data_IF_428018594880
#
_entry.id   IF_428018594880
#
_cell.length_a   1.000
_cell.length_b   1.000
_cell.length_c   1.000
_cell.angle_alpha   90.00
_cell.angle_beta   90.00
_cell.angle_gamma   90.00
#
_symmetry.space_group_name_H-M   'P 1'
#
loop_
_entity.id
_entity.type
_entity.pdbx_description
1 polymer ?
#
# COMPACT_ATOMS: atom_id res chain seq x y z
N UNK A 1 45.82 -1.96 -3.49
CA UNK A 1 46.73 -3.42 -2.74
C UNK A 1 45.50 -4.78 -2.44
N UNK A 2 45.60 -6.35 -2.20
CA UNK A 2 44.79 -7.13 -2.24
C UNK A 2 43.80 -7.66 -1.92
N UNK A 3 42.81 -7.83 -2.59
CA UNK A 3 41.90 -8.93 -2.39
C UNK A 3 42.27 -10.20 -2.09
N UNK A 4 41.12 -10.42 -0.53
CA UNK A 4 41.85 -11.57 -0.24
C UNK A 4 40.36 -12.81 -0.19
N UNK A 5 40.60 -13.91 -1.15
CA UNK A 5 39.29 -14.43 -1.36
C UNK A 5 39.30 -15.64 -0.11
N UNK A 6 38.58 -16.01 0.37
CA UNK A 6 38.23 -17.32 1.27
C UNK A 6 36.89 -18.24 0.77
N UNK A 7 37.28 -19.45 0.37
CA UNK A 7 36.20 -20.08 -0.21
C UNK A 7 36.95 -21.37 0.55
N UNK A 8 35.86 -22.80 1.22
CA UNK A 8 35.05 -22.99 2.37
C UNK A 8 35.77 -24.45 2.99
N UNK A 9 35.53 -24.34 4.07
CA UNK A 9 35.46 -25.90 4.70
C UNK A 9 34.38 -26.84 4.42
N UNK A 10 34.17 -27.23 3.91
CA UNK A 10 32.77 -28.63 4.10
C UNK A 10 33.60 -29.83 4.73
N UNK A 11 33.23 -30.44 6.18
CA UNK A 11 33.47 -31.12 6.79
C UNK A 11 32.06 -32.36 6.87
N UNK A 12 32.25 -33.24 6.23
CA UNK A 12 31.24 -34.39 6.31
C UNK A 12 31.45 -34.78 7.82
N UNK A 13 30.82 -35.49 8.42
CA UNK A 13 30.37 -36.49 9.60
C UNK A 13 29.69 -37.31 9.14
N UNK A 14 29.87 -38.73 8.63
CA UNK A 14 28.69 -39.43 8.93
C UNK A 14 29.05 -40.43 10.20
N UNK A 15 28.06 -40.62 10.83
CA UNK A 15 28.06 -41.82 11.70
C UNK A 15 26.60 -42.85 12.07
N UNK A 16 26.53 -43.63 11.38
CA UNK A 16 26.02 -44.59 12.26
C UNK A 16 24.46 -44.58 13.42
N UNK A 17 23.37 -45.06 12.83
CA UNK A 17 22.67 -46.74 12.75
C UNK A 17 22.18 -46.08 14.42
N UNK A 18 20.87 -46.23 14.98
CA UNK A 18 20.44 -47.15 16.01
C UNK A 18 19.02 -47.35 15.48
N UNK A 19 18.72 -48.90 14.90
CA UNK A 19 17.03 -48.77 14.86
C UNK A 19 16.82 -49.55 16.07
N UNK A 20 15.77 -48.73 16.91
CA UNK A 20 14.83 -49.81 17.78
C UNK A 20 13.41 -50.06 17.25
N UNK A 21 13.17 -51.08 16.91
CA UNK A 21 11.98 -51.93 16.37
C UNK A 21 11.38 -51.87 17.75
N UNK A 22 9.96 -51.46 18.05
CA UNK A 22 8.91 -51.26 19.10
C UNK A 22 7.72 -52.19 18.59
N UNK A 23 7.68 -53.37 18.54
CA UNK A 23 6.16 -53.97 18.13
C UNK A 23 5.38 -53.76 19.55
N UNK A 24 4.06 -53.14 19.36
CA UNK A 24 2.85 -53.26 20.35
C UNK A 24 1.77 -52.99 19.77
N UNK A 25 0.79 -54.05 18.69
CA UNK A 25 -0.61 -55.02 19.08
C UNK A 25 -1.48 -53.78 19.11
N UNK A 26 -2.61 -53.96 18.21
CA UNK A 26 -3.76 -53.83 18.42
C UNK A 26 -4.22 -54.85 18.68
N UNK A 27 -5.58 -54.56 18.99
CA UNK A 27 -7.07 -55.56 19.41
C UNK A 27 -7.93 -55.45 17.91
N UNK A 28 -8.48 -56.85 17.64
CA UNK A 28 -9.38 -57.03 16.86
C UNK A 28 -10.50 -56.62 17.16
N UNK A 29 -11.06 -56.42 15.40
CA UNK A 29 -12.68 -57.25 14.74
C UNK A 29 -14.00 -57.07 15.82
N UNK A 30 -14.91 -55.65 15.29
CA UNK A 30 -16.19 -56.18 15.34
C UNK A 30 -16.98 -55.31 14.75
N UNK A 31 -17.61 -56.64 13.76
CA UNK A 31 -18.36 -55.94 12.69
C UNK A 31 -19.96 -55.75 13.25
N UNK A 32 -20.96 -54.48 12.78
CA UNK A 32 -22.51 -54.88 13.21
C UNK A 32 -23.05 -53.64 12.75
N UNK A 33 -23.31 -53.28 11.52
CA UNK A 33 -24.90 -53.04 10.88
C UNK A 33 -25.16 -51.21 11.17
N UNK A 34 -26.10 -51.26 9.88
CA UNK A 34 -26.07 -49.87 9.29
C UNK A 34 -27.51 -49.07 10.04
N UNK A 35 -27.67 -48.41 9.01
CA UNK A 35 -28.96 -46.97 9.36
C UNK A 35 -28.94 -46.23 10.62
N UNK A 36 -28.90 -45.12 10.44
CA UNK A 36 -30.05 -43.86 10.24
C UNK A 36 -29.19 -42.50 9.72
N UNK A 37 -30.53 -42.17 8.75
CA UNK A 37 -29.42 -40.86 8.01
C UNK A 37 -30.99 -40.01 8.59
N UNK A 38 -29.99 -39.10 9.52
CA UNK A 38 -30.89 -38.05 9.36
C UNK A 38 -29.88 -36.71 8.75
N UNK A 39 -30.20 -35.86 8.20
CA UNK A 39 -30.16 -34.97 7.52
C UNK A 39 -29.52 -33.37 8.04
N UNK A 40 -28.80 -33.19 8.96
CA UNK A 40 -28.15 -31.70 9.02
C UNK A 40 -28.11 -30.84 8.41
N UNK A 41 -28.67 -29.39 8.56
CA UNK A 41 -28.51 -28.37 7.80
C UNK A 41 -26.85 -28.20 7.75
N UNK A 42 -26.26 -27.65 6.32
CA UNK A 42 -24.75 -27.91 6.39
C UNK A 42 -24.43 -26.74 7.32
N UNK A 43 -23.63 -27.44 7.80
CA UNK A 43 -22.38 -26.17 8.87
C UNK A 43 -21.71 -25.82 7.86
N UNK A 44 -21.38 -24.59 7.89
CA UNK A 44 -20.18 -24.26 6.76
C UNK A 44 -18.73 -24.57 7.56
N UNK A 45 -18.14 -25.02 6.47
CA UNK A 45 -16.75 -25.77 7.42
C UNK A 45 -16.08 -24.96 6.98
N UNK A 46 -15.39 -24.30 8.62
CA UNK A 46 -14.59 -23.12 8.68
C UNK A 46 -13.27 -23.77 7.42
N UNK A 47 -12.79 -22.32 6.76
CA UNK A 47 -12.04 -21.96 6.09
C UNK A 47 -10.65 -22.45 6.22
N UNK A 48 -10.14 -23.06 5.84
CA UNK A 48 -8.62 -23.61 6.45
C UNK A 48 -8.30 -22.57 6.29
N UNK A 49 -7.63 -21.57 7.51
CA UNK A 49 -6.34 -20.30 7.36
C UNK A 49 -5.32 -20.46 6.92
N UNK A 50 -4.25 -20.37 6.43
CA UNK A 50 -3.16 -20.39 6.12
C UNK A 50 -2.51 -20.72 7.54
N UNK A 51 -1.40 -21.59 8.29
CA UNK A 51 -0.72 -22.00 9.08
C UNK A 51 0.43 -20.54 8.97
N UNK A 52 0.99 -20.07 7.79
CA UNK A 52 1.96 -19.09 7.79
C UNK A 52 1.37 -17.66 7.60
N UNK A 53 1.22 -16.42 8.11
CA UNK A 53 1.25 -15.31 8.20
C UNK A 53 1.64 -14.72 6.93
N UNK A 54 0.93 -14.25 5.66
CA UNK A 54 1.18 -13.54 5.07
C UNK A 54 1.43 -12.16 5.89
N UNK A 55 2.75 -11.23 5.65
CA UNK A 55 3.37 -10.13 5.95
C UNK A 55 3.00 -8.63 4.83
N UNK A 56 2.04 -8.33 5.61
CA UNK A 56 1.53 -7.21 4.81
C UNK A 56 1.71 -5.56 5.97
N UNK A 57 2.47 -4.72 4.62
CA UNK A 57 3.15 -3.16 5.22
C UNK A 57 2.20 -2.54 5.02
N UNK A 58 1.85 -1.37 5.69
CA UNK A 58 1.45 -0.08 5.44
C UNK A 58 2.04 1.10 6.57
N UNK A 59 2.30 2.15 5.69
CA UNK A 59 2.47 3.55 6.48
C UNK A 59 1.47 4.90 6.96
N UNK A 60 1.80 5.58 7.30
CA UNK A 60 1.20 6.94 7.54
C UNK A 60 0.62 7.50 6.22
N UNK A 61 -0.66 7.04 5.79
CA UNK A 61 -1.58 7.64 5.00
C UNK A 61 -3.42 7.04 5.43
N UNK A 62 -3.57 7.98 5.41
CA UNK A 62 -5.56 8.08 5.82
C UNK A 62 -6.13 6.75 5.38
N UNK A 63 -6.19 6.44 3.87
CA UNK A 63 -6.38 5.49 2.95
C UNK A 63 -6.07 4.15 3.15
N UNK A 64 -4.80 3.84 4.19
CA UNK A 64 -4.58 2.63 4.72
C UNK A 64 -4.88 2.16 6.15
N UNK A 65 -5.00 3.28 6.84
CA UNK A 65 -4.75 2.93 8.38
C UNK A 65 -6.71 1.90 8.28
N UNK A 66 -7.55 1.78 7.29
CA UNK A 66 -8.64 0.85 7.81
C UNK A 66 -8.43 -0.63 7.54
N UNK A 67 -6.88 -0.83 7.28
CA UNK A 67 -6.57 -2.10 7.14
C UNK A 67 -6.37 -2.64 8.75
N UNK A 68 -5.97 -1.56 9.41
CA UNK A 68 -6.17 -1.51 11.22
C UNK A 68 -7.41 -2.54 11.83
N UNK A 69 -9.07 -1.77 10.81
CA UNK A 69 -9.63 -2.14 11.49
C UNK A 69 -9.97 -3.78 10.77
N UNK A 70 -9.66 -4.72 9.92
CA UNK A 70 -9.58 -6.18 9.63
C UNK A 70 -8.78 -6.93 10.63
N UNK A 71 -7.58 -6.47 11.31
CA UNK A 71 -7.11 -6.39 12.38
C UNK A 71 -7.89 -7.01 13.88
N UNK A 72 -8.52 -5.87 14.11
CA UNK A 72 -8.89 -5.21 15.52
C UNK A 72 -10.52 -6.29 15.64
N UNK A 73 -11.05 -5.94 14.45
CA UNK A 73 -12.67 -6.82 14.30
C UNK A 73 -12.32 -7.83 13.42
N UNK A 74 -11.44 -8.50 13.65
CA UNK A 74 -11.40 -10.55 13.35
C UNK A 74 -11.62 -10.63 12.00
N UNK A 75 -11.80 -8.96 10.65
CA UNK A 75 -11.99 -9.75 9.17
C UNK A 75 -11.04 -10.44 8.30
N UNK A 76 -10.13 -10.39 8.84
CA UNK A 76 -8.89 -11.54 8.65
C UNK A 76 -9.29 -12.98 8.20
N UNK A 77 -9.52 -12.92 9.96
CA UNK A 77 -9.66 -14.75 10.36
C UNK A 77 -11.15 -14.75 9.58
N UNK A 78 -12.49 -14.52 9.62
CA UNK A 78 -13.70 -14.32 9.07
C UNK A 78 -13.89 -14.88 7.89
N UNK A 79 -12.62 -14.17 6.43
CA UNK A 79 -12.04 -14.38 5.12
C UNK A 79 -11.26 -15.33 5.36
N UNK A 80 -11.02 -16.02 6.59
CA UNK A 80 -9.71 -17.51 6.38
C UNK A 80 -8.33 -16.62 5.85
N UNK A 81 -7.87 -15.43 6.00
CA UNK A 81 -6.37 -15.54 5.77
C UNK A 81 -5.39 -14.96 7.15
N UNK A 82 -4.88 -15.48 7.08
CA UNK A 82 -3.49 -15.18 8.22
C UNK A 82 -2.84 -13.67 7.93
N UNK A 83 -2.76 -12.76 8.23
CA UNK A 83 -2.32 -11.22 8.07
C UNK A 83 -0.59 -10.93 9.25
N UNK A 84 -0.41 -10.42 9.35
CA UNK A 84 0.73 -9.66 10.33
C UNK A 84 1.08 -8.13 9.30
N UNK A 85 0.06 -7.79 10.25
CA UNK A 85 0.46 -5.82 9.66
C UNK A 85 1.48 -5.84 10.37
N UNK A 86 2.12 -5.03 9.89
CA UNK A 86 3.22 -4.78 9.95
C UNK A 86 3.54 -2.52 9.52
N UNK A 87 3.80 -1.91 10.88
CA UNK A 87 3.51 -0.54 10.82
C UNK A 87 4.76 -0.04 10.17
N UNK A 88 4.98 0.90 9.00
CA UNK A 88 6.63 1.63 8.59
C UNK A 88 6.38 2.78 9.45
N UNK A 89 6.94 3.50 9.66
CA UNK A 89 7.04 4.76 10.08
C UNK A 89 7.70 5.66 9.07
N UNK A 90 8.16 5.02 8.69
CA UNK A 90 9.12 5.22 6.74
C UNK A 90 8.58 4.85 5.49
N UNK A 91 7.70 6.04 4.57
CA UNK A 91 7.22 5.21 3.34
C UNK A 91 8.54 4.50 2.32
N UNK A 92 8.93 5.26 2.26
CA UNK A 92 10.23 4.37 1.24
C UNK A 92 10.63 3.28 2.12
N UNK A 93 10.83 3.06 3.32
CA UNK A 93 11.64 1.79 3.71
C UNK A 93 10.39 0.53 3.16
N UNK A 94 9.08 0.89 3.58
CA UNK A 94 8.07 -0.30 3.27
C UNK A 94 8.19 -0.67 1.96
N UNK A 95 8.12 0.44 1.22
CA UNK A 95 8.58 -0.01 -0.56
C UNK A 95 9.69 -1.03 -0.57
N UNK A 96 10.91 -0.36 0.14
CA UNK A 96 12.26 -1.25 -0.47
C UNK A 96 12.13 -2.83 0.29
N UNK A 97 11.21 -3.10 1.47
CA UNK A 97 10.94 -3.72 1.76
C UNK A 97 9.91 -5.07 0.89
N UNK A 98 8.97 -4.31 1.04
CA UNK A 98 8.32 -5.26 -0.59
C UNK A 98 9.16 -5.94 -1.56
N UNK A 99 9.84 -4.88 -2.15
CA UNK A 99 10.89 -4.89 -3.29
C UNK A 99 11.91 -6.10 -3.42
N UNK A 100 12.59 -6.04 -2.09
CA UNK A 100 13.58 -6.95 -1.75
C UNK A 100 12.58 -8.00 -1.33
N UNK A 101 11.74 -8.48 -0.90
CA UNK A 101 11.12 -10.45 -1.24
C UNK A 101 10.60 -10.32 0.79
N UNK A 102 11.03 -9.20 1.32
CA UNK A 102 10.76 -9.09 2.60
C UNK A 102 9.37 -9.24 3.39
N UNK A 103 8.42 -8.75 2.43
CA UNK A 103 6.94 -8.60 2.47
C UNK A 103 6.14 -9.27 1.74
N UNK A 104 5.17 -9.84 2.14
CA UNK A 104 4.61 -10.24 0.98
C UNK A 104 3.35 -9.24 0.06
N UNK A 105 2.68 -8.42 0.69
CA UNK A 105 1.26 -6.85 0.12
C UNK A 105 2.76 -6.15 0.95
N UNK A 106 2.09 -4.46 0.15
CA UNK A 106 2.61 -3.43 0.77
C UNK A 106 1.50 -2.42 0.55
N UNK A 107 0.98 -1.57 1.29
CA UNK A 107 0.14 -0.43 0.61
C UNK A 107 0.90 1.00 0.00
N UNK A 108 0.88 1.20 -1.33
CA UNK A 108 1.60 2.04 -2.53
C UNK A 108 0.25 2.79 -3.19
N UNK A 109 1.01 4.16 -3.55
CA UNK A 109 0.77 4.67 -4.26
C UNK A 109 1.27 3.77 -5.98
N UNK A 110 -0.06 4.51 -7.21
CA UNK A 110 0.82 4.03 -7.94
C UNK A 110 1.89 4.63 -8.78
N UNK A 111 2.54 5.77 -8.49
CA UNK A 111 3.55 6.15 -9.17
C UNK A 111 4.36 5.35 -8.16
N UNK A 112 4.58 4.91 -7.00
CA UNK A 112 5.55 4.58 -6.51
C UNK A 112 5.64 2.75 -6.52
N UNK A 113 4.53 2.16 -7.01
CA UNK A 113 4.03 1.05 -7.51
C UNK A 113 5.62 1.10 -8.66
N UNK A 114 4.96 1.73 -9.71
CA UNK A 114 5.59 2.01 -11.27
C UNK A 114 7.14 1.83 -10.90
N UNK A 115 7.76 3.20 -10.08
CA UNK A 115 8.82 3.38 -9.61
C UNK A 115 9.61 1.80 -9.80
N UNK A 116 8.78 1.21 -8.33
CA UNK A 116 9.49 -0.14 -7.52
C UNK A 116 9.69 -1.27 -8.42
N UNK A 117 8.58 -0.96 -9.75
CA UNK A 117 8.02 -2.30 -10.31
C UNK A 117 9.50 -3.35 -10.94
N UNK A 118 10.64 -2.60 -11.04
CA UNK A 118 12.02 -3.35 -11.82
C UNK A 118 12.41 -3.54 -11.21
N UNK A 119 12.53 -3.27 -9.82
CA UNK A 119 13.61 -3.27 -8.42
C UNK A 119 13.10 -4.52 -8.15
N UNK A 120 11.55 -5.16 -7.92
CA UNK A 120 10.85 -5.84 -7.15
C UNK A 120 11.38 -7.69 -7.73
N UNK A 121 12.05 -8.25 -6.81
CA UNK A 121 12.82 -9.34 -7.04
C UNK A 121 11.53 -10.62 -6.69
N UNK A 122 10.08 -10.24 -6.61
CA UNK A 122 9.11 -11.35 -6.65
C UNK A 122 7.90 -11.02 -7.26
N UNK A 123 8.37 -9.71 -8.15
CA UNK A 123 7.56 -8.75 -8.85
C UNK A 123 6.23 -8.15 -7.53
N UNK A 124 5.51 -7.14 -8.30
CA UNK A 124 4.71 -6.24 -7.57
C UNK A 124 3.67 -5.95 -8.28
N UNK A 125 1.95 -6.51 -7.81
CA UNK A 125 1.06 -6.44 -8.61
C UNK A 125 -0.09 -5.68 -7.60
N UNK A 126 -0.22 -4.75 -8.04
CA UNK A 126 -1.86 -3.72 -6.91
C UNK A 126 -3.38 -4.57 -7.90
N UNK A 127 -3.66 -5.60 -6.75
CA UNK A 127 -4.93 -5.90 -6.63
C UNK A 127 -6.19 -5.51 -6.78
N UNK A 128 -6.23 -4.09 -5.36
CA UNK A 128 -7.09 -3.43 -4.97
C UNK A 128 -6.73 -2.04 -5.41
N UNK A 129 -7.70 -1.03 -5.48
CA UNK A 129 -7.26 0.08 -5.13
C UNK A 129 -8.50 0.92 -4.02
N UNK A 130 -7.25 1.17 -3.11
CA UNK A 130 -8.05 1.51 -1.81
C UNK A 130 -8.68 2.78 -1.65
N UNK A 131 -7.70 4.11 -2.79
CA UNK A 131 -8.81 5.02 -2.30
C UNK A 131 -7.73 6.13 -3.20
N UNK A 132 -8.09 7.36 -3.51
CA UNK A 132 -7.70 8.67 -4.05
C UNK A 132 -7.49 9.73 -3.41
N UNK A 133 -6.26 9.98 -3.65
CA UNK A 133 -5.80 11.46 -3.05
C UNK A 133 -6.62 12.51 -3.39
N UNK A 134 -7.64 12.92 -2.37
CA UNK A 134 -8.99 14.37 -2.66
C UNK A 134 -8.15 15.58 -1.97
N UNK A 135 -7.19 16.00 -1.49
CA UNK A 135 -6.84 17.15 -1.09
C UNK A 135 -5.71 16.56 0.11
N UNK A 136 -5.60 15.19 0.04
CA UNK A 136 -4.62 14.66 1.42
C UNK A 136 -3.19 14.98 1.53
N UNK A 137 -2.63 15.18 -0.15
CA UNK A 137 -1.19 15.59 -0.56
C UNK A 137 -1.38 16.98 -0.77
N UNK A 138 0.10 17.58 -0.24
CA UNK A 138 0.08 19.47 -0.72
C UNK A 138 1.01 19.44 -0.66
N UNK A 139 1.69 20.46 -1.43
CA UNK A 139 2.74 21.27 -1.54
C UNK A 139 2.46 22.43 -0.67
N UNK A 140 2.76 22.79 1.03
CA UNK A 140 2.57 23.84 1.64
C UNK A 140 3.99 24.68 1.81
N UNK A 141 3.85 25.86 1.54
CA UNK A 141 4.31 26.96 1.12
C UNK A 141 4.57 28.07 2.28
N UNK A 142 6.01 28.63 2.55
CA UNK A 142 6.25 29.60 3.72
C UNK A 142 5.33 31.14 3.04
N UNK A 143 5.47 32.12 3.91
CA UNK A 143 5.00 33.72 3.88
C UNK A 143 5.84 34.27 2.64
N UNK A 144 4.85 34.75 2.17
CA UNK A 144 5.39 35.70 0.58
C UNK A 144 5.58 34.76 -1.03
N UNK A 145 5.25 33.50 -1.21
CA UNK A 145 4.82 32.08 -1.92
C UNK A 145 3.50 32.36 -2.53
N UNK A 146 3.07 32.67 -3.03
CA UNK A 146 1.82 32.95 -3.73
C UNK A 146 1.53 32.23 -4.89
N UNK A 147 2.07 31.49 -5.51
CA UNK A 147 1.57 30.94 -7.07
C UNK A 147 3.26 29.80 -7.42
N UNK A 148 3.24 28.74 -8.25
CA UNK A 148 4.16 27.80 -8.34
C UNK A 148 5.36 28.73 -9.12
N UNK A 149 5.09 29.43 -9.76
CA UNK A 149 5.90 30.28 -10.29
C UNK A 149 7.02 30.90 -8.69
N UNK A 150 6.34 31.26 -8.07
CA UNK A 150 7.06 31.93 -6.84
C UNK A 150 8.36 30.75 -6.51
N UNK A 151 8.21 29.09 -6.48
CA UNK A 151 9.01 28.49 -6.17
C UNK A 151 10.37 28.10 -6.93
N UNK A 152 10.07 29.01 -8.56
CA UNK A 152 11.38 29.14 -8.99
C UNK A 152 12.49 29.54 -8.10
N UNK A 153 13.60 28.39 -7.98
CA UNK A 153 15.05 28.57 -7.69
C UNK A 153 14.90 28.92 -5.90
N UNK A 154 13.62 28.17 -5.15
CA UNK A 154 13.28 28.14 -3.86
C UNK A 154 13.91 26.75 -3.61
N UNK A 155 14.15 25.93 -2.07
CA UNK A 155 14.20 25.07 -1.37
C UNK A 155 13.17 24.64 -1.22
N UNK A 156 12.67 23.12 -1.69
CA UNK A 156 11.64 22.27 -1.43
C UNK A 156 11.82 21.34 -0.30
N UNK A 157 11.41 20.92 0.63
CA UNK A 157 11.46 19.55 1.53
C UNK A 157 10.70 18.77 1.25
N UNK A 158 11.28 17.95 1.07
CA UNK A 158 10.22 16.60 0.57
C UNK A 158 11.08 15.31 0.58
N UNK A 159 10.32 14.25 0.54
CA UNK A 159 10.79 12.92 0.55
C UNK A 159 11.08 12.96 -1.24
N UNK A 160 12.35 12.46 -1.76
CA UNK A 160 12.93 12.31 -3.40
C UNK A 160 12.07 11.04 -4.23
N UNK A 161 11.77 11.13 -4.49
CA UNK A 161 11.15 10.07 -5.70
C UNK A 161 9.92 9.46 -4.81
N UNK A 162 9.55 10.02 -4.05
CA UNK A 162 8.00 9.13 -3.79
C UNK A 162 6.89 10.93 -3.77
N UNK A 163 5.71 10.29 -3.92
CA UNK A 163 4.23 11.12 -4.05
C UNK A 163 4.34 12.48 -4.03
N UNK A 164 4.88 12.61 -2.67
CA UNK A 164 5.58 14.56 -2.57
C UNK A 164 5.71 15.16 -3.39
N UNK A 165 6.94 14.15 -4.12
CA UNK A 165 7.53 14.69 -5.11
C UNK A 165 7.14 14.75 -6.66
N UNK A 166 6.13 13.36 -6.67
CA UNK A 166 5.52 13.97 -7.92
C UNK A 166 4.53 14.76 -7.97
N UNK A 167 3.33 14.89 -6.90
CA UNK A 167 2.67 16.37 -6.61
C UNK A 167 3.51 17.50 -7.12
N UNK A 168 4.69 17.58 -6.60
CA UNK A 168 5.25 18.57 -6.76
C UNK A 168 5.88 19.18 -8.01
N UNK A 169 5.65 17.72 -8.56
CA UNK A 169 6.30 18.11 -10.36
C UNK A 169 4.90 17.68 -10.89
N UNK A 170 4.00 17.57 -11.00
CA UNK A 170 2.73 17.80 -11.41
C UNK A 170 2.10 19.14 -11.48
N UNK A 171 2.35 19.94 -10.61
CA UNK A 171 1.95 21.72 -10.28
C UNK A 171 2.94 21.90 -10.86
N UNK A 172 4.68 21.85 -11.04
CA UNK A 172 5.72 22.62 -11.88
C UNK A 172 5.50 22.30 -13.23
N UNK A 173 4.92 21.22 -13.36
CA UNK A 173 4.66 20.66 -15.25
C UNK A 173 3.76 21.79 -15.61
N UNK A 174 2.25 21.83 -15.22
CA UNK A 174 0.88 21.94 -15.04
C UNK A 174 1.45 24.08 -15.37
N UNK A 175 2.19 24.57 -14.60
CA UNK A 175 2.75 25.60 -14.56
C UNK A 175 4.11 25.81 -15.79
N UNK A 176 4.48 24.93 -16.34
CA UNK A 176 5.39 25.31 -17.13
C UNK A 176 6.88 25.10 -16.73
N UNK A 177 7.08 24.75 -15.54
CA UNK A 177 8.16 24.52 -14.78
C UNK A 177 8.83 23.28 -15.07
N UNK A 178 9.88 23.04 -14.96
CA UNK A 178 10.54 21.71 -14.70
C UNK A 178 10.62 21.63 -13.10
N UNK A 179 10.79 20.36 -12.85
CA UNK A 179 11.19 19.76 -11.32
C UNK A 179 12.27 20.56 -11.36
N UNK A 180 13.44 20.87 -11.95
CA UNK A 180 14.78 21.06 -12.10
C UNK A 180 14.94 22.25 -11.65
N UNK A 181 13.60 23.44 -11.85
CA UNK A 181 13.56 24.92 -11.22
C UNK A 181 13.24 25.04 -10.08
N UNK A 182 13.21 24.19 -8.88
CA UNK A 182 13.66 24.29 -7.78
C UNK A 182 14.69 23.36 -7.36
N UNK A 183 15.11 23.52 -5.94
CA UNK A 183 16.09 22.77 -5.38
C UNK A 183 15.25 21.70 -4.17
N UNK A 184 15.82 20.58 -4.33
CA UNK A 184 14.88 19.46 -3.70
C UNK A 184 16.12 19.56 -2.03
N UNK A 185 15.64 19.52 -0.85
CA UNK A 185 16.20 19.03 -0.02
C UNK A 185 15.42 17.39 0.62
N UNK A 186 16.32 16.67 0.36
CA UNK A 186 15.56 14.92 0.22
C UNK A 186 15.48 14.59 1.61
N UNK A 187 14.84 14.65 1.96
CA UNK A 187 14.00 13.99 3.66
C UNK A 187 13.21 13.46 3.73
N UNK A 188 12.92 12.23 4.75
CA UNK A 188 11.81 11.43 4.99
C UNK A 188 10.64 12.45 5.36
N UNK A 189 9.39 11.99 4.93
CA UNK A 189 8.60 13.41 4.79
C UNK A 189 8.28 13.81 6.24
N UNK A 190 8.69 13.11 7.50
CA UNK A 190 7.82 13.54 8.70
C UNK A 190 9.15 14.27 8.99
N UNK A 191 10.74 14.43 8.62
CA UNK A 191 11.51 14.91 8.67
C UNK A 191 11.31 16.75 7.43
N UNK A 192 11.33 16.18 6.44
CA UNK A 192 10.68 17.12 5.26
C UNK A 192 9.93 18.35 6.29
N UNK A 193 8.91 18.07 6.87
CA UNK A 193 7.82 18.55 7.42
C UNK A 193 8.71 19.41 8.90
N UNK A 194 9.07 18.79 9.39
CA UNK A 194 9.71 19.17 10.36
C UNK A 194 10.72 20.69 9.85
N UNK A 195 11.71 20.69 8.95
CA UNK A 195 12.24 20.97 8.26
C UNK A 195 12.00 22.67 8.12
N UNK A 196 10.73 22.26 7.33
CA UNK A 196 10.48 23.62 6.03
C UNK A 196 9.40 24.03 7.91
N UNK A 197 8.84 23.94 8.99
CA UNK A 197 7.88 24.26 10.22
C UNK A 197 9.61 25.23 10.80
N UNK A 198 10.60 24.44 10.75
CA UNK A 198 11.75 25.35 11.14
C UNK A 198 12.60 26.70 10.93
N UNK A 199 12.00 26.36 9.66
CA UNK A 199 12.34 27.81 8.60
C UNK A 199 13.29 27.40 7.62
N UNK A 200 13.92 25.74 7.23
CA UNK A 200 15.28 25.44 6.83
C UNK A 200 14.94 25.24 5.38
N UNK A 201 13.49 25.25 4.91
CA UNK A 201 12.78 24.92 3.71
C UNK A 201 11.84 26.45 3.41
N UNK A 202 11.62 26.34 1.81
CA UNK A 202 10.66 27.61 1.79
C UNK A 202 9.73 26.78 1.17
N UNK A 203 9.24 26.07 0.84
CA UNK A 203 7.79 24.67 0.92
C UNK A 203 8.42 23.35 0.97
N UNK A 204 7.62 22.73 1.28
CA UNK A 204 7.20 21.59 1.69
C UNK A 204 5.99 20.51 1.20
N UNK A 205 6.91 19.00 0.36
CA UNK A 205 5.60 18.46 -0.50
C UNK A 205 5.87 16.90 0.26
N UNK A 206 3.97 16.64 0.44
CA UNK A 206 3.84 15.56 1.42
C UNK A 206 2.66 15.45 1.48
N UNK A 207 2.57 14.21 2.90
CA UNK A 207 0.85 14.04 2.96
C UNK A 207 0.42 14.32 4.50
N UNK A 208 -0.82 13.63 4.54
CA UNK A 208 -1.14 13.64 6.14
C UNK A 208 -0.43 12.41 6.77
N UNK A 209 -0.30 12.90 8.06
CA UNK A 209 -0.98 13.75 9.02
C UNK A 209 0.76 14.85 8.87
N UNK A 210 1.98 14.68 8.10
CA UNK A 210 2.97 16.07 8.25
C UNK A 210 2.57 17.05 7.27
N UNK A 211 1.95 17.31 6.46
CA UNK A 211 1.45 18.91 6.14
C UNK A 211 0.78 19.80 7.40
N UNK A 212 0.24 19.34 8.15
CA UNK A 212 -0.26 19.57 9.56
C UNK A 212 0.72 20.25 10.19
N UNK A 213 1.78 19.36 10.47
CA UNK A 213 3.28 19.78 11.01
C UNK A 213 3.78 21.39 10.22
N UNK A 214 3.88 21.13 9.15
CA UNK A 214 4.31 21.97 8.05
C UNK A 214 2.73 23.47 8.07
N UNK A 215 2.00 23.17 8.28
CA UNK A 215 0.99 24.26 8.49
C UNK A 215 0.72 25.14 9.98
N UNK A 216 1.81 23.93 10.82
CA UNK A 216 1.84 25.12 12.40
C UNK A 216 3.03 25.88 11.96
N UNK A 217 3.58 26.08 10.69
CA UNK A 217 4.89 27.94 10.94
C UNK A 217 3.67 28.85 10.62
N UNK A 218 3.83 29.61 11.16
CA UNK A 218 3.35 30.89 11.16
C UNK A 218 3.44 31.93 9.41
N UNK A 219 2.46 32.14 8.97
CA UNK A 219 2.20 32.32 7.70
C UNK A 219 2.62 31.50 6.57
N UNK A 220 3.06 30.79 7.16
CA UNK A 220 2.41 29.11 6.23
C UNK A 220 0.55 28.76 5.57
N UNK A 221 1.14 27.87 4.20
CA UNK A 221 0.22 28.13 3.37
C UNK A 221 -0.16 26.69 2.53
N UNK A 222 -1.02 26.33 2.29
CA UNK A 222 -1.56 25.16 0.98
C UNK A 222 -0.95 25.98 -0.13
N UNK A 223 -0.41 25.50 -1.14
CA UNK A 223 -0.36 26.35 -2.30
C UNK A 223 -1.02 25.81 -3.47
N UNK A 224 -1.01 24.30 -3.12
CA UNK A 224 -1.80 22.98 -4.21
C UNK A 224 -2.00 21.80 -4.01
N UNK A 225 -2.84 21.08 -3.63
CA UNK A 225 -3.21 19.24 -2.96
C UNK A 225 -3.69 19.04 -4.36
N UNK A 226 -3.19 17.07 -4.43
CA UNK A 226 -4.39 16.29 -5.08
C UNK A 226 -5.49 16.60 -5.44
N UNK A 227 -6.25 17.62 -4.74
CA UNK A 227 -7.89 17.75 -5.45
C UNK A 227 -7.40 18.68 -6.44
N UNK A 228 -6.57 19.11 -7.02
CA UNK A 228 -6.27 19.43 -8.72
C UNK A 228 -6.11 18.74 -9.21
N UNK A 229 -5.57 17.92 -9.32
CA UNK A 229 -5.14 16.77 -10.01
C UNK A 229 -5.96 15.10 -9.54
N UNK A 230 -7.18 14.87 -10.18
CA UNK A 230 -8.33 14.25 -9.80
C UNK A 230 -7.78 13.31 -10.37
N UNK A 231 -7.43 11.86 -9.73
CA UNK A 231 -7.32 10.26 -10.29
C UNK A 231 -5.72 10.09 -10.64
N UNK A 232 -4.98 11.68 -10.42
CA UNK A 232 -3.38 11.54 -10.14
C UNK A 232 -2.80 10.62 -9.40
N UNK A 233 -3.04 10.31 -8.01
CA UNK A 233 -2.48 9.92 -6.70
C UNK A 233 -3.87 8.56 -6.17
N UNK A 234 -3.80 7.44 -7.08
CA UNK A 234 -4.61 6.50 -7.03
C UNK A 234 -3.31 5.46 -5.85
N UNK A 235 -3.94 5.05 -4.45
CA UNK A 235 -4.02 4.25 -3.60
C UNK A 235 -4.12 3.11 -3.58
N UNK A 236 -3.21 1.88 -3.43
CA UNK A 236 -3.62 0.33 -3.96
C UNK A 236 -3.13 -0.58 -3.18
N UNK A 237 -3.62 -1.84 -2.71
CA UNK A 237 -2.75 -2.80 -2.25
C UNK A 237 -2.22 -3.79 -2.98
N UNK A 238 -0.97 -3.52 -2.90
CA UNK A 238 -0.05 -4.42 -3.88
C UNK A 238 0.64 -5.63 -2.96
N UNK A 239 0.81 -6.92 -3.88
CA UNK A 239 1.21 -8.07 -3.52
C UNK A 239 2.14 -8.71 -4.52
N UNK A 240 3.01 -9.42 -3.66
CA UNK A 240 4.01 -9.87 -4.96
C UNK A 240 3.25 -10.78 -5.82
N UNK A 241 3.81 -10.90 -7.21
CA UNK A 241 3.70 -12.14 -8.24
C UNK A 241 3.33 -13.47 -7.62
N UNK A 242 4.67 -13.97 -6.71
CA UNK A 242 4.63 -14.87 -6.19
C UNK A 242 3.53 -15.10 -5.35
N UNK A 243 2.94 -14.49 -4.43
CA UNK A 243 1.98 -14.66 -3.66
C UNK A 243 0.53 -14.93 -4.47
N UNK A 244 0.37 -14.28 -5.54
CA UNK A 244 -0.71 -14.67 -6.62
C UNK A 244 -0.85 -16.47 -7.18
N UNK A 245 0.72 -15.95 -7.71
CA UNK A 245 1.08 -17.75 -8.19
C UNK A 245 1.32 -18.73 -7.16
N UNK A 246 1.66 -18.70 -5.87
CA UNK A 246 1.27 -19.79 -5.01
C UNK A 246 0.33 -19.91 -3.98
N UNK A 247 -0.70 -18.87 -3.95
CA UNK A 247 -1.86 -18.99 -3.11
C UNK A 247 -2.33 -17.84 -3.67
N UNK A 248 -3.18 -18.17 -4.50
CA UNK A 248 -4.13 -16.82 -5.08
C UNK A 248 -5.51 -17.05 -4.19
N UNK A 249 -5.80 -17.69 -3.57
CA UNK A 249 -6.94 -17.89 -3.04
C UNK A 249 -6.46 -16.89 -1.72
N UNK A 250 -5.52 -16.80 -0.82
CA UNK A 250 -5.27 -15.74 0.17
C UNK A 250 -4.92 -14.64 -0.38
N UNK A 251 -4.81 -14.23 -1.67
CA UNK A 251 -5.13 -13.02 -2.21
C UNK A 251 -6.32 -12.39 -2.58
N UNK A 252 -7.40 -13.52 -3.03
CA UNK A 252 -8.98 -13.40 -2.64
C UNK A 252 -8.97 -13.19 -1.35
N UNK A 253 -9.01 -13.95 -0.54
CA UNK A 253 -9.31 -13.72 0.96
C UNK A 253 -8.98 -11.74 1.40
N UNK A 254 -7.59 -11.32 0.81
CA UNK A 254 -7.65 -9.69 1.17
C UNK A 254 -8.22 -9.24 0.00
N UNK A 255 -8.67 -9.40 -0.63
CA UNK A 255 -9.58 -8.45 -1.34
C UNK A 255 -11.19 -8.91 -0.80
N UNK A 256 -11.43 -9.62 -0.29
CA UNK A 256 -12.81 -10.09 0.71
C UNK A 256 -12.86 -8.66 1.48
N UNK A 257 -11.58 -9.16 2.58
CA UNK A 257 -11.56 -8.38 3.60
C UNK A 257 -11.33 -6.98 3.32
N UNK A 258 -10.60 -6.61 2.38
CA UNK A 258 -11.12 -5.21 1.94
C UNK A 258 -12.51 -4.65 2.16
N UNK A 259 -13.43 -4.91 1.28
CA UNK A 259 -14.66 -4.54 0.88
C UNK A 259 -15.37 -5.04 2.46
N UNK A 260 -15.51 -6.25 2.88
CA UNK A 260 -15.94 -6.31 4.22
C UNK A 260 -15.13 -5.07 5.40
N UNK A 261 -13.71 -4.30 5.47
CA UNK A 261 -13.58 -3.07 5.89
C UNK A 261 -14.63 -2.32 5.49
N UNK A 262 -14.80 -2.02 4.14
CA UNK A 262 -15.50 -0.88 3.25
C UNK A 262 -16.92 -0.95 4.25
N UNK A 263 -17.33 -2.00 3.76
CA UNK A 263 -19.02 -2.27 4.88
C UNK A 263 -19.15 -2.18 6.61
N UNK A 264 -17.67 -2.41 6.51
CA UNK A 264 -17.64 -1.87 8.38
C UNK A 264 -17.56 -0.33 8.68
N UNK A 265 -17.28 0.15 7.77
CA UNK A 265 -17.23 1.78 8.02
C UNK A 265 -18.14 2.39 7.59
N UNK A 266 -19.15 1.41 6.88
CA UNK A 266 -20.39 2.23 6.30
C UNK A 266 -21.37 1.64 8.00
N UNK A 267 -21.29 0.72 8.01
CA UNK A 267 -22.20 0.37 9.10
C UNK A 267 -21.89 0.62 10.52
N UNK A 268 -20.51 0.97 10.66
CA UNK A 268 -19.71 1.22 12.38
C UNK A 268 -19.11 2.01 12.31
N UNK A 269 -19.61 3.00 11.47
CA UNK A 269 -18.99 4.65 11.43
C UNK A 269 -17.51 4.58 12.50
N UNK A 270 -18.48 5.09 14.10
CA UNK A 270 -17.68 5.46 14.90
C UNK A 270 -16.98 4.37 15.74
N UNK A 271 -16.89 3.37 15.77
CA UNK A 271 -15.85 2.49 15.86
C UNK A 271 -15.07 2.57 14.96
N UNK A 272 -15.20 2.65 13.45
CA UNK A 272 -13.89 2.49 12.34
C UNK A 272 -13.35 3.63 12.80
N UNK A 273 -13.84 4.59 13.05
CA UNK A 273 -13.11 6.26 13.11
C UNK A 273 -12.43 6.34 14.39
N UNK A 274 -12.62 5.46 15.21
CA UNK A 274 -11.91 5.07 16.93
C UNK A 274 -10.40 4.14 16.41
N UNK A 275 -10.96 3.47 15.51
CA UNK A 275 -9.88 2.55 15.26
C UNK A 275 -8.51 2.98 14.31
N UNK A 276 -9.00 3.82 13.44
CA UNK A 276 -8.04 4.62 12.36
C UNK A 276 -7.54 5.77 13.41
N UNK A 277 -8.35 6.31 13.93
CA UNK A 277 -7.83 7.76 14.88
C UNK A 277 -6.68 7.05 15.91
N UNK A 278 -6.37 6.08 16.38
CA UNK A 278 -5.89 5.34 17.82
C UNK A 278 -4.73 4.79 16.73
N UNK A 279 -5.01 4.23 15.72
CA UNK A 279 -3.54 4.14 14.37
C UNK A 279 -3.00 4.88 14.15
N UNK A 280 -3.63 6.49 13.59
CA UNK A 280 -3.20 7.79 13.23
C UNK A 280 -2.39 8.23 14.90
N UNK A 281 -2.34 7.79 15.62
CA UNK A 281 -2.26 9.15 16.86
C UNK A 281 -2.54 10.48 16.48
N UNK A 282 -3.72 10.56 15.46
CA UNK A 282 -4.38 12.11 15.51
C UNK A 282 -5.51 11.88 16.10
N UNK A 283 -6.14 13.45 16.59
CA UNK A 283 -7.18 13.91 17.38
C UNK A 283 -8.24 13.89 16.22
N UNK A 284 -9.56 13.60 17.07
CA UNK A 284 -10.43 13.17 16.17
C UNK A 284 -11.10 14.76 15.05
N UNK A 285 -10.44 16.10 15.71
CA UNK A 285 -11.14 16.92 14.44
C UNK A 285 -9.42 17.22 13.27
N UNK A 286 -8.50 16.30 13.10
CA UNK A 286 -7.37 16.23 12.47
C UNK A 286 -8.07 15.49 11.56
N UNK A 287 -8.67 13.98 12.40
CA UNK A 287 -8.99 12.75 11.39
C UNK A 287 -10.00 12.78 10.57
N UNK A 288 -11.09 13.79 11.28
CA UNK A 288 -12.51 14.29 10.04
C UNK A 288 -11.66 14.73 8.80
N UNK A 289 -10.33 15.73 9.13
CA UNK A 289 -10.10 16.53 7.85
C UNK A 289 -9.46 15.82 7.31
N UNK A 290 -8.60 14.46 7.58
CA UNK A 290 -8.32 13.41 6.70
C UNK A 290 -9.16 12.67 5.92
N UNK A 291 -10.26 12.17 6.34
CA UNK A 291 -11.22 11.14 5.92
C UNK A 291 -11.96 12.00 4.55
N UNK A 292 -12.04 13.77 4.76
CA UNK A 292 -12.45 14.53 3.51
C UNK A 292 -11.22 14.61 2.29
N UNK A 293 -10.20 13.95 2.78
CA UNK A 293 -9.28 14.39 2.03
C UNK A 293 -9.04 13.12 0.82
N UNK A 294 -9.76 12.07 1.30
CA UNK A 294 -9.33 10.64 0.66
C UNK A 294 -10.54 10.04 0.53
N UNK A 295 -10.85 10.06 -0.65
CA UNK A 295 -11.35 9.37 -1.31
C UNK A 295 -11.64 7.64 -1.79
N UNK A 296 -12.19 7.11 -0.77
CA UNK A 296 -12.11 5.32 -0.65
C UNK A 296 -12.98 4.74 -2.17
N UNK A 297 -12.59 4.27 -2.44
CA UNK A 297 -12.84 3.31 -3.49
C UNK A 297 -13.82 1.97 -3.48
N UNK A 298 -15.16 2.33 -3.64
CA UNK A 298 -16.02 1.25 -3.81
C UNK A 298 -15.71 0.31 -4.71
N UNK A 299 -16.52 -0.64 -5.01
CA UNK A 299 -16.74 -1.86 -5.52
C UNK A 299 -16.52 -1.36 -7.13
N UNK A 300 -18.10 -0.69 -7.21
CA UNK A 300 -17.99 -0.20 -8.82
C UNK A 300 -16.86 1.11 -8.78
N UNK A 301 -16.19 2.23 -8.52
CA UNK A 301 -14.67 2.28 -8.40
C UNK A 301 -14.05 1.81 -9.14
N UNK A 302 -13.62 0.51 -8.12
CA UNK A 302 -12.33 -0.61 -8.31
C UNK A 302 -12.82 -1.47 -10.05
N UNK A 303 -13.92 -1.58 -9.95
CA UNK A 303 -13.97 -2.48 -11.31
C UNK A 303 -13.80 -1.27 -12.65
N UNK A 304 -14.32 0.47 -12.41
CA UNK A 304 -13.89 1.05 -13.29
C UNK A 304 -12.48 1.49 -13.69
N UNK A 305 -11.87 1.42 -12.42
CA UNK A 305 -10.69 1.78 -12.14
C UNK A 305 -9.51 0.86 -13.06
N UNK A 306 -10.05 -0.97 -12.71
CA UNK A 306 -9.06 -1.28 -13.69
C UNK A 306 -9.52 -1.84 -14.68
N UNK A 307 -10.99 -1.32 -15.61
CA UNK A 307 -11.44 -1.43 -16.54
C UNK A 307 -10.19 -0.54 -17.69
N UNK A 308 -10.20 -0.86 -19.23
CA UNK A 308 -9.87 -0.17 -20.57
C UNK A 308 -10.53 1.12 -20.20
N UNK A 309 -9.57 1.97 -20.62
CA UNK A 309 -10.14 3.25 -20.90
C UNK A 309 -9.71 4.60 -21.40
N UNK A 310 -9.68 5.60 -21.55
CA UNK A 310 -8.93 6.55 -22.05
C UNK A 310 -8.85 8.24 -21.30
N UNK A 311 -8.64 8.07 -20.02
CA UNK A 311 -9.43 8.92 -18.82
C UNK A 311 -8.44 8.41 -17.61
N UNK A 312 -7.80 9.32 -16.50
CA UNK A 312 -7.42 9.07 -15.64
C UNK A 312 -8.24 8.19 -14.41
N UNK A 313 -9.55 7.87 -14.71
CA UNK A 313 -10.24 6.90 -14.17
C UNK A 313 -10.05 6.01 -13.97
N UNK A 314 -9.26 4.87 -15.57
CA UNK A 314 -8.81 3.87 -15.59
C UNK A 314 -7.16 3.89 -15.61
N UNK A 315 -6.83 2.93 -14.54
CA UNK A 315 -5.35 2.75 -14.47
C UNK A 315 -4.79 1.99 -15.14
N UNK A 316 -4.94 1.46 -16.38
CA UNK A 316 -4.28 1.17 -17.40
C UNK A 316 -3.93 2.09 -18.16
N UNK A 317 -4.82 3.12 -18.43
CA UNK A 317 -4.78 4.35 -18.89
C UNK A 317 -3.65 5.75 -17.94
N UNK A 318 -4.31 5.57 -17.04
CA UNK A 318 -3.27 6.35 -15.95
C UNK A 318 -1.70 5.95 -15.76
N UNK A 319 -1.74 4.25 -15.59
CA UNK A 319 -0.57 4.00 -15.07
C UNK A 319 0.53 4.33 -16.91
N UNK A 320 0.19 4.59 -17.84
CA UNK A 320 1.00 4.72 -19.16
C UNK A 320 1.14 6.17 -19.06
N UNK A 321 0.17 7.43 -18.74
CA UNK A 321 0.50 8.56 -18.58
C UNK A 321 1.53 8.52 -18.07
N UNK A 322 1.37 8.13 -16.51
CA UNK A 322 2.48 8.39 -15.24
C UNK A 322 3.49 7.92 -15.82
N UNK A 323 3.55 7.01 -16.20
CA UNK A 323 5.24 6.33 -16.59
C UNK A 323 5.56 6.80 -17.68
N UNK A 324 5.02 7.56 -18.60
CA UNK A 324 5.40 8.11 -19.49
C UNK A 324 6.22 9.50 -18.98
N UNK A 325 5.64 10.16 -18.34
CA UNK A 325 5.44 11.77 -17.45
C UNK A 325 6.68 11.23 -16.69
N UNK A 326 6.98 10.27 -15.82
CA UNK A 326 8.30 10.06 -14.83
C UNK A 326 9.56 9.40 -15.68
N UNK A 327 9.50 8.94 -16.88
CA UNK A 327 10.46 8.70 -17.63
C UNK A 327 10.79 9.92 -17.81
N UNK A 328 10.01 11.02 -18.14
CA UNK A 328 10.69 12.52 -18.74
C UNK A 328 11.08 12.98 -17.90
N UNK A 329 10.32 13.15 -16.44
CA UNK A 329 10.99 14.04 -15.57
C UNK A 329 12.05 12.93 -14.99
N UNK A 330 12.42 12.00 -14.98
CA UNK A 330 13.32 11.10 -14.77
C UNK A 330 13.36 10.75 -13.62
N UNK A 331 12.34 10.08 -12.92
CA UNK A 331 12.10 9.49 -11.69
C UNK A 331 12.25 7.96 -12.14
N UNK A 332 12.06 7.85 -12.82
CA UNK A 332 12.55 6.56 -13.69
C UNK A 332 13.42 6.34 -14.89
N UNK A 333 13.77 5.34 -15.31
CA UNK A 333 14.89 4.98 -16.46
C UNK A 333 14.37 4.84 -17.74
N UNK A 334 13.04 3.75 -17.47
CA UNK A 334 12.81 3.76 -18.60
C UNK A 334 11.02 2.62 -18.50
N UNK A 335 10.52 2.54 -18.79
CA UNK A 335 8.91 2.10 -18.70
C UNK A 335 8.82 0.55 -18.18
N UNK A 336 8.26 0.05 -16.73
CA UNK A 336 7.85 -0.99 -16.27
C UNK A 336 7.04 -2.08 -17.24
N UNK A 337 7.11 -3.16 -17.41
CA UNK A 337 6.04 -3.66 -18.04
C UNK A 337 4.44 -3.91 -17.23
N UNK A 338 4.02 -2.54 -17.85
CA UNK A 338 2.48 -1.98 -16.80
C UNK A 338 1.24 -2.79 -16.88
N UNK A 339 1.36 -3.81 -17.98
CA UNK A 339 0.42 -5.30 -17.79
C UNK A 339 0.45 -5.96 -16.74
N UNK A 340 1.85 -6.03 -16.09
CA UNK A 340 2.01 -7.02 -15.06
C UNK A 340 1.89 -6.33 -13.65
N UNK A 341 2.13 -5.21 -13.75
CA UNK A 341 1.55 -4.49 -12.39
C UNK A 341 0.10 -4.82 -11.88
N UNK A 342 -0.59 -4.51 -12.84
CA UNK A 342 -2.21 -4.37 -12.43
C UNK A 342 -2.67 -5.94 -12.48
N UNK A 343 -3.95 -6.52 -11.62
CA UNK A 343 -4.75 -7.55 -11.47
C UNK A 343 -5.55 -7.48 -11.44
N UNK A 344 -6.65 -7.38 -11.70
CA UNK A 344 -8.09 -7.03 -11.55
C UNK A 344 -8.99 -8.22 -11.49
N UNK A 345 -8.41 -9.76 -11.53
CA UNK A 345 -9.07 -10.51 -11.29
C UNK A 345 -10.06 -11.12 -10.01
N UNK A 346 -9.24 -10.68 -8.64
CA UNK A 346 -9.88 -10.78 -7.64
C UNK A 346 -10.79 -9.89 -7.37
N UNK A 347 -10.71 -8.12 -7.94
CA UNK A 347 -11.91 -7.71 -7.91
C UNK A 347 -12.72 -8.41 -8.62
N UNK A 348 -12.57 -8.77 -9.93
CA UNK A 348 -14.10 -9.16 -10.67
C UNK A 348 -14.39 -10.57 -10.11
N UNK A 349 -13.82 -11.28 -9.15
CA UNK A 349 -14.48 -12.51 -8.69
C UNK A 349 -15.02 -12.20 -7.60
N UNK A 350 -14.34 -11.21 -6.67
CA UNK A 350 -15.41 -10.79 -5.60
C UNK A 350 -16.97 -10.35 -6.11
N UNK A 351 -16.76 -9.21 -7.13
CA UNK A 351 -18.08 -9.02 -8.13
C UNK A 351 -18.89 -10.01 -8.48
N UNK A 352 -18.86 -10.77 -9.00
CA UNK A 352 -19.46 -12.24 -9.53
C UNK A 352 -19.79 -13.02 -8.38
N UNK A 353 -19.32 -13.10 -7.52
CA UNK A 353 -19.88 -13.61 -6.01
C UNK A 353 -20.53 -13.12 -5.04
N UNK A 354 -20.93 -11.54 -5.58
CA UNK A 354 -21.75 -11.15 -4.57
C UNK A 354 -22.97 -10.55 -5.67
N UNK A 355 -23.21 -10.55 -6.78
CA UNK A 355 -23.87 -10.35 -7.68
C UNK A 355 -25.49 -10.84 -8.05
#
# INVERSE_FOLDING_TARGET
MKRRKILPVLLAFCCTLFITIACAQQPDTGAGDATDATTDPAAETPVAVNEQPIIMGYSSWAGWWPWKIAEEEGLFEKNGVNVELIWFDGYLESMQALASGQLDANCQTLNDTISFAADAVNGEVAVVVNDNSAGNDKVIVAEGIETVDDLVGKTVALEEGVVGDFLLTLALEEAGKSRTDVTIEPLETGAAATAFAAGQADAFAGWVPFWETALGREGSKELTSSADFPGAIPDLLVVTQVLIDEQPETVQALVNTWFDILAFMDENSDRANEIMAKQANVSAEDFDKYLAGTRFFTLEDNLEAFSPGDNMVHMPYSAEVMADFMVEVGFIDEKPDLEAILDDQFVQAYAEGNA
#
